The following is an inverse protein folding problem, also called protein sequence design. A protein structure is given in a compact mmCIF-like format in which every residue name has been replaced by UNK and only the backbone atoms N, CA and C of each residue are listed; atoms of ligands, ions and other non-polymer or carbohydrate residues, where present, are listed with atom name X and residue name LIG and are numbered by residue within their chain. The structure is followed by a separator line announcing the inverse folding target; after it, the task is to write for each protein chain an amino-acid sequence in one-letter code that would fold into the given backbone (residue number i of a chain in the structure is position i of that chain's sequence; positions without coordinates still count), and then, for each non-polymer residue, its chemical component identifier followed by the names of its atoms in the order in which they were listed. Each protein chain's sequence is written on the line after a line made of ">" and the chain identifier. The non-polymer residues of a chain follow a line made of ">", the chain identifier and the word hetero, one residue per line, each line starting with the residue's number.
data_IF_793414366744
#
_entry.id   IF_793414366744
#
_cell.length_a   1.000
_cell.length_b   1.000
_cell.length_c   1.000
_cell.angle_alpha   90.00
_cell.angle_beta   90.00
_cell.angle_gamma   90.00
#
_symmetry.space_group_name_H-M   'P 1'
#
loop_
_entity.id
_entity.type
_entity.pdbx_description
1 polymer ?
#
# COMPACT_ATOMS: atom_id res chain seq x y z
N UNK A 1 -46.85 -15.90 45.86
CA UNK A 1 -45.70 -15.77 44.25
C UNK A 1 -45.84 -14.99 43.98
N UNK A 2 -45.80 -13.70 44.55
CA UNK A 2 -45.95 -12.47 43.58
C UNK A 2 -44.67 -11.81 44.37
N UNK A 3 -43.23 -11.65 44.95
CA UNK A 3 -42.08 -11.57 45.63
C UNK A 3 -40.99 -11.99 44.29
N UNK A 4 -40.84 -13.14 43.91
CA UNK A 4 -40.13 -13.96 42.59
C UNK A 4 -40.47 -13.00 41.30
N UNK A 5 -41.40 -12.59 41.31
CA UNK A 5 -41.87 -11.85 40.07
C UNK A 5 -41.99 -10.61 39.88
N UNK A 6 -41.21 -10.20 40.98
CA UNK A 6 -40.60 -8.48 41.34
C UNK A 6 -38.91 -8.60 40.89
N UNK A 7 -38.78 -9.61 41.25
CA UNK A 7 -37.31 -9.62 41.12
C UNK A 7 -36.59 -10.10 40.07
N UNK A 8 -37.73 -10.85 38.87
CA UNK A 8 -37.46 -11.25 37.83
C UNK A 8 -37.40 -9.84 36.52
N UNK A 9 -38.65 -9.17 36.87
CA UNK A 9 -38.99 -8.02 36.18
C UNK A 9 -38.11 -6.85 36.21
N UNK A 10 -37.18 -6.64 37.73
CA UNK A 10 -36.49 -5.45 38.01
C UNK A 10 -35.04 -6.08 37.00
N UNK A 11 -34.40 -7.00 37.40
CA UNK A 11 -33.13 -7.71 36.16
C UNK A 11 -33.56 -7.68 35.20
N UNK A 12 -34.83 -8.28 34.06
CA UNK A 12 -34.61 -7.82 32.91
C UNK A 12 -34.74 -6.13 32.81
N UNK A 13 -35.31 -5.26 33.29
CA UNK A 13 -35.13 -3.67 33.25
C UNK A 13 -33.65 -3.28 33.11
N UNK A 14 -32.60 -3.63 34.11
CA UNK A 14 -31.07 -3.37 34.57
C UNK A 14 -30.43 -4.15 32.63
N UNK A 15 -30.89 -5.66 33.00
CA UNK A 15 -30.37 -5.88 31.41
C UNK A 15 -30.67 -5.05 30.20
N UNK A 16 -31.65 -5.06 30.09
CA UNK A 16 -31.92 -4.22 28.97
C UNK A 16 -31.76 -2.75 28.63
N UNK A 17 -31.04 -2.06 30.26
CA UNK A 17 -30.70 -0.86 30.33
C UNK A 17 -28.88 -0.79 29.80
N UNK A 18 -28.41 -2.07 30.16
CA UNK A 18 -26.70 -2.29 30.02
C UNK A 18 -26.76 -2.50 28.76
N UNK A 19 -27.76 -3.25 28.01
CA UNK A 19 -27.62 -3.39 26.40
C UNK A 19 -27.50 -2.59 25.45
N UNK A 20 -29.16 -1.64 26.04
CA UNK A 20 -28.79 -0.47 25.24
C UNK A 20 -27.59 0.42 25.40
N UNK A 21 -27.12 0.56 26.14
CA UNK A 21 -25.37 1.19 26.90
C UNK A 21 -24.75 0.26 25.99
N UNK A 22 -24.51 -1.14 26.05
CA UNK A 22 -23.67 -1.13 25.13
C UNK A 22 -23.62 -1.31 23.99
N UNK A 23 -24.75 -1.41 23.00
CA UNK A 23 -25.08 -1.13 21.80
C UNK A 23 -24.18 0.53 21.51
N UNK A 24 -25.02 1.12 22.33
CA UNK A 24 -24.76 2.87 21.72
C UNK A 24 -23.23 2.96 21.63
N UNK A 25 -22.58 2.35 22.85
CA UNK A 25 -20.84 2.34 22.50
C UNK A 25 -20.06 1.95 22.06
N UNK A 26 -21.05 0.41 21.23
CA UNK A 26 -20.59 -0.10 20.20
C UNK A 26 -20.67 0.39 19.00
N UNK A 27 -21.66 1.41 18.63
CA UNK A 27 -22.05 1.79 18.12
C UNK A 27 -21.04 3.41 17.25
N UNK A 28 -20.75 3.99 18.68
CA UNK A 28 -19.50 5.05 18.52
C UNK A 28 -18.48 3.97 18.23
N UNK A 29 -18.40 3.26 18.78
CA UNK A 29 -16.82 2.56 18.09
C UNK A 29 -17.02 2.21 16.67
N UNK A 30 -18.04 1.46 15.85
CA UNK A 30 -18.00 1.65 14.66
C UNK A 30 -18.04 2.62 13.92
N UNK A 31 -18.77 3.54 14.28
CA UNK A 31 -18.49 4.91 13.24
C UNK A 31 -17.07 5.69 13.45
N UNK A 32 -16.38 5.83 14.16
CA UNK A 32 -14.99 5.97 14.03
C UNK A 32 -14.06 4.91 13.62
N UNK A 33 -13.91 3.55 13.29
CA UNK A 33 -13.59 2.78 13.08
C UNK A 33 -13.61 2.60 11.01
N UNK A 34 -14.38 3.52 10.54
CA UNK A 34 -14.69 3.59 9.39
C UNK A 34 -14.49 4.85 8.37
N UNK A 35 -13.61 5.96 8.87
CA UNK A 35 -12.91 7.02 7.97
C UNK A 35 -11.63 6.42 6.83
N UNK A 36 -12.14 6.03 5.93
CA UNK A 36 -11.08 5.22 4.69
C UNK A 36 -9.62 6.10 4.82
N UNK A 37 -9.03 5.35 5.21
CA UNK A 37 -7.35 6.14 4.67
C UNK A 37 -7.14 6.14 3.27
N UNK A 38 -7.83 5.82 2.44
CA UNK A 38 -7.49 6.09 0.83
C UNK A 38 -8.25 7.37 0.75
N UNK A 39 -7.90 7.65 -0.26
CA UNK A 39 -7.97 9.11 -1.04
C UNK A 39 -8.64 8.60 -1.86
N UNK A 40 -10.02 9.32 -2.63
CA UNK A 40 -10.54 8.72 -4.01
C UNK A 40 -10.42 9.49 -5.43
N UNK A 41 -9.67 8.86 -6.34
CA UNK A 41 -9.38 8.77 -7.34
C UNK A 41 -10.33 9.71 -7.82
N UNK A 42 -11.00 10.90 -8.54
CA UNK A 42 -11.37 11.67 -9.57
C UNK A 42 -10.72 11.63 -10.56
N UNK A 43 -11.78 10.94 -11.41
CA UNK A 43 -11.81 11.06 -13.36
C UNK A 43 -11.15 9.42 -13.53
N UNK A 44 -11.03 9.06 -14.93
CA UNK A 44 -10.22 7.99 -15.27
C UNK A 44 -8.90 8.11 -15.94
N UNK A 45 -8.44 6.83 -15.42
CA UNK A 45 -6.92 7.07 -15.89
C UNK A 45 -6.66 6.52 -17.24
N UNK A 46 -7.34 6.15 -17.94
CA UNK A 46 -7.25 5.61 -19.08
C UNK A 46 -6.78 6.71 -20.46
N UNK A 47 -6.87 8.28 -19.73
CA UNK A 47 -7.07 9.03 -21.23
C UNK A 47 -5.36 9.59 -20.50
N UNK A 48 -4.19 9.42 -20.04
CA UNK A 48 -3.39 9.63 -19.98
C UNK A 48 -2.17 9.48 -21.10
N UNK A 49 -1.37 10.82 -21.51
CA UNK A 49 -0.58 10.32 -22.37
C UNK A 49 0.87 9.33 -22.11
N UNK A 50 0.77 9.56 -20.79
CA UNK A 50 1.62 8.65 -20.40
C UNK A 50 1.55 6.62 -20.03
N UNK A 51 0.30 6.26 -20.55
CA UNK A 51 -0.14 5.29 -21.14
C UNK A 51 0.75 4.27 -21.42
N UNK A 52 1.24 4.25 -22.67
CA UNK A 52 2.08 3.52 -22.91
C UNK A 52 3.70 3.43 -22.20
N UNK A 53 3.72 4.23 -21.08
CA UNK A 53 4.84 4.08 -20.55
C UNK A 53 4.39 3.27 -19.38
N UNK A 54 3.47 3.08 -18.54
CA UNK A 54 2.86 2.71 -17.51
C UNK A 54 2.24 1.42 -17.42
N UNK A 55 1.91 0.57 -19.05
CA UNK A 55 1.12 -0.35 -19.05
C UNK A 55 -0.78 -0.18 -19.19
N UNK A 56 -1.23 -0.84 -19.23
CA UNK A 56 -2.43 -0.34 -20.13
C UNK A 56 -3.29 -1.26 -18.60
N UNK A 57 -2.58 -2.24 -17.77
CA UNK A 57 -3.49 -2.09 -16.61
C UNK A 57 -2.92 -1.18 -14.94
N UNK A 58 -1.94 -0.28 -15.87
CA UNK A 58 -1.35 0.37 -14.02
C UNK A 58 -2.36 1.36 -12.82
N UNK A 59 -1.91 0.83 -12.32
CA UNK A 59 -2.82 1.58 -10.77
C UNK A 59 -2.30 2.87 -10.82
N UNK A 60 -3.37 3.53 -9.79
CA UNK A 60 -2.89 4.36 -9.02
C UNK A 60 -3.52 4.62 -7.66
N UNK A 61 -2.94 5.32 -6.45
CA UNK A 61 -3.97 5.21 -5.43
C UNK A 61 -2.84 6.54 -4.52
N UNK A 62 -3.62 6.61 -3.92
CA UNK A 62 -2.75 7.71 -2.95
C UNK A 62 -3.63 7.56 -1.41
N UNK A 63 -3.02 7.46 -0.45
CA UNK A 63 -3.58 7.78 0.94
C UNK A 63 -2.82 8.16 2.06
N UNK A 64 -3.53 8.65 3.43
CA UNK A 64 -3.59 9.30 4.45
C UNK A 64 -2.61 8.38 5.37
N UNK A 65 -1.37 8.86 5.70
CA UNK A 65 -0.12 7.95 6.82
C UNK A 65 -0.68 8.49 8.07
N UNK A 66 -1.04 7.49 8.73
CA UNK A 66 -1.34 7.61 10.20
C UNK A 66 0.01 7.50 10.62
N UNK A 67 -0.10 7.75 11.85
CA UNK A 67 1.63 7.39 13.02
C UNK A 67 1.60 5.75 12.83
N UNK A 68 1.16 4.94 12.96
CA UNK A 68 0.96 3.44 13.02
C UNK A 68 1.74 2.99 11.64
N UNK A 69 1.27 3.64 10.52
CA UNK A 69 1.77 3.25 9.26
C UNK A 69 2.70 3.86 8.79
N UNK A 70 3.50 5.28 9.60
CA UNK A 70 4.90 5.16 9.48
C UNK A 70 5.95 4.05 9.44
N UNK A 71 6.29 3.33 10.80
CA UNK A 71 7.06 2.99 11.41
C UNK A 71 7.10 1.93 10.32
N UNK A 72 6.42 1.04 9.50
CA UNK A 72 6.31 0.49 8.19
C UNK A 72 7.01 1.41 6.93
N UNK A 73 6.70 2.59 6.67
CA UNK A 73 7.25 3.40 5.89
C UNK A 73 8.98 3.66 5.89
N UNK A 74 8.95 3.25 7.48
CA UNK A 74 10.22 4.11 7.46
C UNK A 74 11.30 2.53 7.95
N UNK A 75 10.58 1.49 7.51
CA UNK A 75 11.78 0.56 7.26
C UNK A 75 11.61 0.22 5.87
N UNK A 76 10.44 0.35 5.44
CA UNK A 76 10.90 0.15 3.57
C UNK A 76 12.13 1.34 2.80
N UNK A 77 11.37 2.84 3.90
CA UNK A 77 12.95 4.09 2.75
C UNK A 77 13.85 3.57 3.23
N UNK A 78 14.06 3.09 4.46
CA UNK A 78 15.69 2.70 4.83
C UNK A 78 16.64 1.17 3.82
N UNK A 79 15.25 0.36 3.47
CA UNK A 79 15.62 -0.61 2.91
C UNK A 79 16.16 -0.16 1.64
N UNK A 80 15.19 0.65 0.97
CA UNK A 80 15.79 1.24 -0.41
C UNK A 80 16.70 1.77 -0.35
N UNK A 81 17.17 2.88 0.78
CA UNK A 81 18.21 3.59 0.85
C UNK A 81 19.47 2.51 1.01
N UNK A 82 19.57 1.16 1.71
CA UNK A 82 20.45 0.33 1.67
C UNK A 82 20.60 -0.61 0.49
N UNK A 83 19.83 0.07 -0.04
CA UNK A 83 20.07 -1.32 -1.53
C UNK A 83 21.08 0.00 -2.74
N UNK A 84 20.45 1.24 -2.81
CA UNK A 84 20.98 2.29 -3.46
C UNK A 84 22.66 2.53 -3.35
N UNK A 85 22.83 2.70 -2.27
CA UNK A 85 24.13 3.38 -1.41
C UNK A 85 24.41 4.77 -1.95
N UNK A 86 23.37 6.09 -1.78
CA UNK A 86 23.54 7.28 -2.70
C UNK A 86 24.94 7.69 -1.93
N UNK A 87 25.31 9.08 -2.31
CA UNK A 87 26.35 9.36 -1.55
C UNK A 87 26.12 10.52 -0.24
N UNK A 88 24.65 11.03 -0.06
CA UNK A 88 24.21 11.51 1.11
C UNK A 88 23.69 10.71 2.23
N UNK A 89 24.04 9.08 2.09
CA UNK A 89 23.35 8.29 2.44
C UNK A 89 23.08 8.45 4.25
N UNK A 90 23.99 9.40 5.34
CA UNK A 90 24.14 9.63 6.44
C UNK A 90 22.97 10.37 6.68
N UNK A 91 23.06 11.49 5.97
CA UNK A 91 22.00 13.35 6.33
C UNK A 91 20.36 12.54 6.12
N UNK A 92 20.70 11.39 4.58
CA UNK A 92 18.82 10.87 4.50
C UNK A 92 18.49 9.86 5.68
N UNK A 93 19.44 9.13 6.24
CA UNK A 93 19.41 7.95 6.74
C UNK A 93 18.65 8.83 7.96
N UNK A 94 19.19 9.54 8.86
CA UNK A 94 18.94 10.41 9.81
C UNK A 94 17.75 11.04 9.77
N UNK A 95 17.01 11.60 8.55
CA UNK A 95 16.43 12.51 8.28
C UNK A 95 15.06 11.11 8.00
N UNK A 96 15.17 9.82 7.47
CA UNK A 96 14.08 9.17 7.63
C UNK A 96 14.36 8.57 9.02
N UNK A 97 15.03 8.15 9.67
CA UNK A 97 15.04 8.05 11.21
C UNK A 97 14.12 9.39 12.17
N UNK A 98 14.26 10.58 11.90
CA UNK A 98 13.42 11.54 12.27
C UNK A 98 12.35 11.72 12.00
N UNK A 99 11.62 11.00 10.96
CA UNK A 99 10.45 10.84 10.69
C UNK A 99 9.38 10.63 11.64
N UNK A 100 8.66 11.95 11.91
CA UNK A 100 7.84 11.62 12.92
C UNK A 100 6.37 12.29 12.36
N UNK A 101 5.08 11.41 13.13
CA UNK A 101 3.72 11.89 12.97
C UNK A 101 3.35 13.42 12.69
N UNK A 102 4.31 13.77 13.74
CA UNK A 102 4.15 15.19 14.26
C UNK A 102 4.40 16.32 13.66
N UNK A 103 4.95 16.18 12.47
CA UNK A 103 5.79 17.38 11.70
C UNK A 103 4.73 17.98 10.84
N UNK A 104 3.77 17.27 10.33
CA UNK A 104 3.08 17.75 9.47
C UNK A 104 2.17 16.74 8.58
N UNK A 105 1.27 16.88 7.89
CA UNK A 105 0.39 16.00 7.26
C UNK A 105 1.00 15.03 6.22
N UNK A 106 0.76 13.43 6.22
CA UNK A 106 1.70 12.94 5.20
C UNK A 106 1.05 12.13 4.52
N UNK A 107 0.73 12.04 3.17
CA UNK A 107 0.27 11.50 1.76
C UNK A 107 0.91 10.33 1.53
N UNK A 108 0.64 9.26 1.00
CA UNK A 108 1.35 7.99 0.50
C UNK A 108 0.49 8.36 -1.00
N UNK A 109 1.13 8.63 -2.20
CA UNK A 109 0.75 7.86 -3.30
C UNK A 109 1.79 6.99 -3.84
N UNK A 110 0.64 6.17 -4.80
CA UNK A 110 1.51 5.21 -5.31
C UNK A 110 1.00 4.87 -6.57
N UNK A 111 1.62 4.16 -7.59
CA UNK A 111 1.95 3.75 -8.83
C UNK A 111 2.35 2.38 -9.14
N UNK A 112 1.65 1.48 -9.45
CA UNK A 112 1.81 0.14 -9.63
C UNK A 112 1.50 0.30 -11.42
N UNK A 113 2.52 0.59 -12.09
CA UNK A 113 2.67 -0.03 -13.47
C UNK A 113 2.95 -1.30 -13.88
N UNK A 114 2.36 -1.84 -14.90
CA UNK A 114 2.64 -3.22 -15.41
C UNK A 114 4.37 -3.55 -15.54
N UNK A 115 5.21 -2.73 -16.09
CA UNK A 115 6.43 -2.99 -16.43
C UNK A 115 7.13 -2.08 -15.79
N UNK A 116 8.83 -2.13 -15.78
CA UNK A 116 9.57 -1.45 -14.65
C UNK A 116 9.27 0.00 -15.43
N UNK A 117 9.31 1.39 -14.73
CA UNK A 117 9.11 2.74 -15.55
C UNK A 117 10.37 3.38 -15.59
N UNK A 118 11.16 3.98 -16.45
CA UNK A 118 12.28 4.67 -16.69
C UNK A 118 11.89 5.88 -15.39
N UNK A 119 12.97 6.36 -14.55
CA UNK A 119 12.77 7.57 -13.73
C UNK A 119 12.45 9.22 -14.39
N UNK A 120 12.53 9.27 -15.49
CA UNK A 120 12.12 10.43 -15.47
C UNK A 120 10.28 10.58 -16.10
N UNK A 121 9.52 9.25 -16.24
CA UNK A 121 8.38 9.20 -15.98
C UNK A 121 7.89 8.85 -14.32
N UNK A 122 8.94 8.81 -12.98
CA UNK A 122 8.58 9.00 -12.16
C UNK A 122 8.83 10.20 -11.68
N UNK A 123 8.82 11.38 -12.25
CA UNK A 123 9.00 12.73 -11.44
C UNK A 123 7.67 13.29 -11.54
N UNK A 124 6.69 13.17 -10.64
CA UNK A 124 5.64 13.91 -10.30
C UNK A 124 5.83 14.91 -9.40
N UNK A 125 4.76 16.12 -9.32
CA UNK A 125 4.62 17.48 -8.50
C UNK A 125 3.48 17.02 -7.45
N UNK A 126 3.76 17.46 -6.63
CA UNK A 126 2.47 17.13 -5.16
C UNK A 126 2.43 18.49 -4.88
N UNK A 127 0.84 18.63 -4.84
CA UNK A 127 -0.10 19.58 -4.41
C UNK A 127 -1.51 18.98 -3.40
N UNK A 128 -1.37 20.10 -2.56
CA UNK A 128 -2.93 19.97 -1.64
C UNK A 128 -3.39 20.81 -1.57
N UNK A 129 -4.53 21.15 -2.13
CA UNK A 129 -5.06 22.86 -2.23
C UNK A 129 -4.52 23.29 -2.73
N UNK A 130 -3.77 23.29 -3.63
CA UNK A 130 -2.98 23.93 -4.62
C UNK A 130 -1.97 24.92 -3.94
N UNK A 131 -1.29 23.64 -2.75
CA UNK A 131 -0.11 24.21 -1.99
C UNK A 131 0.68 23.30 -2.19
N UNK A 132 2.02 23.77 -2.54
CA UNK A 132 2.96 22.44 -3.05
C UNK A 132 3.46 21.98 -1.60
N UNK A 133 4.20 20.61 -1.82
CA UNK A 133 5.15 19.72 -0.87
C UNK A 133 5.99 20.19 -0.17
N UNK A 134 6.36 20.05 1.16
CA UNK A 134 7.36 20.38 1.23
C UNK A 134 8.53 19.22 1.06
N UNK A 135 8.23 18.17 1.34
CA UNK A 135 9.26 17.19 1.24
C UNK A 135 8.88 15.64 0.42
N UNK A 136 9.14 15.04 -0.26
CA UNK A 136 9.13 13.69 -1.02
C UNK A 136 9.91 12.78 -1.20
N UNK A 137 9.71 11.54 -0.66
CA UNK A 137 10.86 10.55 -0.88
C UNK A 137 9.95 9.37 -1.25
N UNK A 138 10.90 9.20 -2.47
CA UNK A 138 10.49 8.08 -3.32
C UNK A 138 11.39 6.99 -2.86
N UNK A 139 10.32 5.40 -2.80
CA UNK A 139 11.08 4.60 -2.70
C UNK A 139 10.14 3.41 -3.97
N UNK A 140 10.96 2.45 -4.05
CA UNK A 140 11.04 1.26 -4.73
C UNK A 140 10.40 0.14 -4.37
N UNK A 141 9.29 -0.92 -4.39
CA UNK A 141 9.30 -1.63 -3.65
C UNK A 141 8.97 -3.17 -5.02
N UNK A 142 9.57 -4.37 -4.64
CA UNK A 142 9.01 -5.01 -5.84
C UNK A 142 8.30 -6.19 -4.97
N UNK A 143 7.26 -6.59 -5.38
CA UNK A 143 6.60 -7.81 -4.68
C UNK A 143 6.48 -8.65 -6.37
N UNK A 144 6.83 -10.21 -5.32
CA UNK A 144 7.00 -11.30 -6.10
C UNK A 144 5.56 -12.22 -5.03
N UNK A 145 5.15 -12.93 -6.29
CA UNK A 145 4.09 -13.56 -5.87
C UNK A 145 3.79 -14.89 -6.76
N UNK A 146 4.22 -15.61 -5.36
CA UNK A 146 3.74 -17.44 -6.35
C UNK A 146 2.91 -17.95 -5.70
N UNK A 147 2.12 -17.87 -6.64
CA UNK A 147 1.23 -19.03 -6.44
C UNK A 147 1.07 -20.28 -7.02
N UNK A 148 0.42 -21.35 -6.38
CA UNK A 148 0.46 -23.04 -6.86
C UNK A 148 -0.97 -23.38 -7.30
N UNK A 149 -1.48 -23.89 -8.27
CA UNK A 149 -2.46 -24.13 -8.77
C UNK A 149 -3.39 -24.75 -8.17
N UNK A 150 -2.49 -25.89 -7.65
CA UNK A 150 -2.84 -27.06 -7.07
C UNK A 150 -3.06 -27.30 -5.67
N UNK A 151 -3.63 -27.69 -5.47
CA UNK A 151 -4.22 -28.12 -3.74
C UNK A 151 -3.90 -29.20 -3.35
N UNK A 152 -3.12 -30.11 -4.24
CA UNK A 152 -2.59 -31.16 -3.24
C UNK A 152 -0.99 -31.17 -2.92
N UNK A 153 -0.50 -31.28 -1.70
CA UNK A 153 0.94 -31.06 -1.00
C UNK A 153 1.36 -31.84 -1.89
N UNK A 154 2.99 -31.38 -2.74
CA UNK A 154 3.67 -32.21 -3.53
C UNK A 154 4.65 -31.76 -2.38
N UNK A 155 5.05 -33.42 -1.56
CA UNK A 155 6.26 -33.36 -0.87
C UNK A 155 7.68 -33.14 -0.84
N UNK A 156 8.19 -31.86 -2.13
CA UNK A 156 9.40 -32.40 -2.81
C UNK A 156 9.74 -30.68 -2.48
N UNK A 157 10.93 -30.12 -2.33
CA UNK A 157 10.55 -28.74 -2.22
C UNK A 157 11.37 -28.35 -3.85
N UNK A 158 10.63 -27.39 -4.08
CA UNK A 158 10.52 -26.76 -5.46
C UNK A 158 11.34 -25.82 -5.35
N UNK A 159 12.83 -26.24 -6.10
CA UNK A 159 13.90 -25.86 -6.51
C UNK A 159 13.42 -24.93 -7.51
N UNK A 160 13.20 -23.45 -7.25
CA UNK A 160 13.36 -22.35 -8.16
C UNK A 160 14.65 -21.99 -8.91
N UNK A 161 14.34 -22.94 -10.69
CA UNK A 161 15.94 -23.01 -10.94
C UNK A 161 16.08 -21.67 -11.34
N UNK A 162 17.21 -21.30 -10.76
CA UNK A 162 18.13 -20.15 -11.35
C UNK A 162 19.30 -21.21 -12.44
N UNK A 163 18.66 -20.38 -13.36
CA UNK A 163 19.84 -21.04 -14.50
C UNK A 163 21.34 -20.82 -14.22
N UNK A 164 21.50 -21.98 -13.64
CA UNK A 164 23.59 -22.01 -13.92
C UNK A 164 23.87 -23.30 -14.95
N UNK A 165 24.51 -23.19 -15.54
CA UNK A 165 24.57 -23.81 -17.10
C UNK A 165 25.47 -25.44 -16.53
N UNK A 166 24.60 -26.56 -16.58
CA UNK A 166 25.06 -27.74 -15.45
C UNK A 166 25.23 -28.16 -17.06
N UNK A 167 26.37 -28.87 -16.54
CA UNK A 167 27.06 -29.91 -17.81
C UNK A 167 26.41 -31.06 -18.35
N UNK A 168 26.39 -31.46 -19.27
CA UNK A 168 25.51 -32.83 -19.66
C UNK A 168 25.90 -34.13 -19.15
N UNK A 169 25.65 -34.51 -18.26
CA UNK A 169 26.31 -35.61 -17.90
C UNK A 169 26.37 -36.96 -19.14
N UNK A 170 27.08 -37.92 -18.72
CA UNK A 170 27.55 -38.52 -19.99
C UNK A 170 25.87 -39.70 -20.08
N UNK A 171 25.83 -39.79 -21.59
CA UNK A 171 24.74 -40.88 -21.93
C UNK A 171 24.63 -42.67 -21.51
N UNK A 172 23.84 -42.68 -20.38
CA UNK A 172 23.61 -44.26 -19.89
C UNK A 172 22.35 -44.44 -18.61
N UNK A 173 22.49 -43.30 -18.11
CA UNK A 173 22.05 -42.99 -16.62
C UNK A 173 21.04 -42.31 -16.37
N UNK A 174 19.20 -43.27 -16.46
CA UNK A 174 17.75 -42.55 -16.56
C UNK A 174 17.26 -42.17 -17.60
N UNK A 175 16.53 -42.02 -18.31
CA UNK A 175 15.60 -41.63 -19.28
C UNK A 175 14.41 -40.67 -18.46
N UNK A 176 14.97 -39.77 -18.60
CA UNK A 176 14.10 -38.47 -18.14
C UNK A 176 13.63 -38.33 -19.40
N UNK A 177 12.45 -38.76 -19.62
CA UNK A 177 11.47 -38.56 -20.92
C UNK A 177 11.53 -37.17 -20.33
N UNK A 178 10.21 -36.29 -21.43
CA UNK A 178 10.29 -34.58 -20.97
C UNK A 178 9.26 -34.54 -19.98
N UNK A 179 9.72 -35.13 -18.85
CA UNK A 179 9.12 -34.79 -17.44
C UNK A 179 8.40 -32.80 -17.85
N UNK A 180 7.66 -32.58 -18.85
CA UNK A 180 7.10 -31.54 -18.86
C UNK A 180 6.50 -31.43 -17.60
N UNK A 181 6.81 -30.90 -16.68
CA UNK A 181 6.34 -30.22 -15.23
C UNK A 181 6.17 -29.08 -15.78
N UNK A 182 4.35 -28.83 -16.24
CA UNK A 182 4.28 -27.73 -16.24
C UNK A 182 4.32 -27.37 -14.81
N UNK A 183 4.41 -26.26 -14.88
CA UNK A 183 4.71 -25.65 -13.27
C UNK A 183 3.56 -24.98 -12.91
N UNK A 184 2.97 -25.46 -12.47
CA UNK A 184 1.78 -25.37 -11.21
C UNK A 184 1.75 -24.31 -10.06
N UNK A 185 2.95 -23.23 -10.38
CA UNK A 185 3.31 -22.22 -9.91
C UNK A 185 3.65 -20.92 -10.86
N UNK A 186 2.47 -20.29 -10.85
CA UNK A 186 2.17 -18.82 -11.23
C UNK A 186 3.16 -18.02 -10.82
N UNK A 187 4.15 -17.42 -11.36
CA UNK A 187 4.48 -16.07 -10.41
C UNK A 187 4.32 -14.72 -11.19
N UNK A 188 3.49 -13.98 -10.14
CA UNK A 188 3.74 -12.61 -11.01
C UNK A 188 4.12 -12.00 -10.00
N UNK A 189 5.26 -10.77 -10.74
CA UNK A 189 5.90 -9.61 -10.26
C UNK A 189 4.90 -8.23 -10.19
N UNK A 190 4.90 -7.72 -9.16
CA UNK A 190 4.46 -6.33 -9.26
C UNK A 190 5.42 -5.44 -8.99
N UNK A 191 5.79 -4.09 -10.07
CA UNK A 191 6.58 -3.10 -9.67
C UNK A 191 5.62 -1.89 -9.13
N UNK A 192 5.87 -1.75 -7.48
CA UNK A 192 5.54 -0.29 -6.71
C UNK A 192 6.32 0.89 -6.81
N UNK A 193 5.84 1.91 -7.17
CA UNK A 193 6.70 3.03 -6.73
C UNK A 193 6.07 3.68 -6.04
N UNK A 194 6.45 4.18 -5.01
CA UNK A 194 5.95 5.02 -3.59
C UNK A 194 6.75 6.12 -3.51
N UNK A 195 5.29 7.18 -3.16
CA UNK A 195 6.11 8.25 -2.85
C UNK A 195 5.29 8.67 -1.23
N UNK A 196 5.63 8.74 -0.27
CA UNK A 196 5.78 9.39 0.58
C UNK A 196 5.82 11.07 0.59
N UNK A 197 4.93 11.97 0.88
CA UNK A 197 4.57 13.39 0.63
C UNK A 197 4.42 14.05 1.55
N UNK A 198 5.24 15.08 1.96
CA UNK A 198 4.71 15.43 3.16
C UNK A 198 4.36 17.13 3.10
N UNK A 199 2.78 17.70 3.80
CA UNK A 199 2.83 18.29 4.19
C UNK A 199 2.48 19.42 5.17
N UNK A 200 2.84 20.97 5.14
CA UNK A 200 2.30 21.57 6.20
C UNK A 200 0.90 21.44 7.38
N UNK A 201 1.04 21.16 8.54
CA UNK A 201 0.09 21.19 9.21
C UNK A 201 -1.16 22.16 8.92
N UNK A 202 -0.94 22.99 8.86
CA UNK A 202 -1.60 24.41 8.56
C UNK A 202 -2.39 24.07 6.95
N UNK A 203 -2.11 22.86 6.11
CA UNK A 203 -2.71 22.59 5.08
C UNK A 203 -3.74 21.58 5.16
N UNK A 204 -3.37 21.41 6.44
CA UNK A 204 -4.86 20.53 7.04
C UNK A 204 -6.11 20.59 7.02
N UNK A 205 -6.88 19.90 6.74
CA UNK A 205 -8.38 20.26 6.32
C UNK A 205 -9.10 21.09 7.25
N UNK A 206 -9.36 22.28 5.81
CA UNK A 206 -10.63 23.29 6.85
C UNK A 206 -11.94 22.66 6.80
N UNK A 207 -12.70 22.64 7.80
CA UNK A 207 -13.76 22.19 8.35
C UNK A 207 -14.34 22.82 7.13
N UNK A 208 -15.16 22.05 6.03
CA UNK A 208 -16.30 22.50 5.43
C UNK A 208 -15.75 22.61 4.04
N UNK A 209 -14.63 22.53 3.71
CA UNK A 209 -13.94 22.45 2.20
C UNK A 209 -13.45 21.05 2.10
N UNK A 210 -14.22 20.93 0.81
CA UNK A 210 -13.33 19.22 0.04
C UNK A 210 -11.60 19.72 -0.45
N UNK A 211 -11.34 19.00 0.37
CA UNK A 211 -9.81 18.81 0.42
C UNK A 211 -9.39 18.30 -0.86
N UNK A 212 -8.45 18.55 -1.93
CA UNK A 212 -7.95 17.69 -2.84
C UNK A 212 -6.15 17.86 -2.76
N UNK A 213 -5.87 16.75 -2.85
CA UNK A 213 -4.48 15.91 -3.20
C UNK A 213 -4.56 15.76 -4.64
N UNK A 214 -3.41 16.75 -5.42
CA UNK A 214 -3.39 16.95 -6.61
C UNK A 214 -1.68 16.09 -7.46
N UNK A 215 -1.89 15.26 -7.97
CA UNK A 215 -0.35 14.87 -8.67
C UNK A 215 -0.60 15.54 -9.81
N UNK A 216 0.53 16.07 -10.46
CA UNK A 216 0.77 16.46 -11.58
C UNK A 216 1.75 15.50 -12.62
N UNK A 217 1.77 14.85 -13.46
CA UNK A 217 2.60 13.38 -13.88
C UNK A 217 3.41 14.47 -14.58
N UNK A 218 4.30 13.78 -15.00
CA UNK A 218 5.84 14.40 -16.22
C UNK A 218 5.22 14.69 -17.37
N UNK A 219 4.48 14.36 -18.18
CA UNK A 219 3.79 15.02 -18.87
C UNK A 219 2.70 16.23 -19.19
N UNK A 220 2.68 16.27 -17.67
CA UNK A 220 1.81 17.53 -17.65
C UNK A 220 -0.07 17.35 -17.25
N UNK A 221 0.12 16.11 -17.10
CA UNK A 221 -1.61 15.24 -17.13
C UNK A 221 -1.82 16.26 -15.01
N UNK A 222 -3.24 15.97 -14.69
CA UNK A 222 -3.41 16.07 -13.58
C UNK A 222 -4.51 14.97 -13.17
N UNK A 223 -3.82 14.52 -11.80
CA UNK A 223 -4.49 13.54 -11.19
C UNK A 223 -5.30 14.00 -10.00
N UNK A 224 -6.36 14.14 -9.33
CA UNK A 224 -6.73 14.68 -8.65
C UNK A 224 -7.57 13.72 -7.53
N UNK A 225 -7.06 13.36 -5.98
CA UNK A 225 -7.54 12.56 -5.11
C UNK A 225 -8.62 13.50 -4.22
N UNK A 226 -9.75 13.18 -3.91
CA UNK A 226 -10.71 13.93 -3.14
C UNK A 226 -10.23 13.33 -1.78
N UNK A 227 -10.16 13.88 -0.79
CA UNK A 227 -10.00 13.16 0.75
C UNK A 227 -11.47 12.97 1.61
#
# INVERSE_FOLDING_TARGET
>A
MSFLRNQTDRITGIIRRISVLFVFVFSIFLIFSCSGKNLRLQGELRRLPELPYYGTGFYVSASKVDKDDLDEIRKDLKNELASRTPKDRLERWQEISSLNGSEGMYVLFQIVPETRVLPEFLNFEFSLNDKPSEKVWGYYVQTFTARVRNSRFSALPAYGTFAYPYYPATPGLYSSGPILYDSDVTTDTEHCYRFLVRFPKENATVPGTRTFFQVITPAKSILKFEY
#
